data_IF_223113920238
#
_entry.id   IF_223113920238
#
_cell.length_a   1.000
_cell.length_b   1.000
_cell.length_c   1.000
_cell.angle_alpha   90.00
_cell.angle_beta   90.00
_cell.angle_gamma   90.00
#
_symmetry.space_group_name_H-M   'P 1'
#
loop_
_entity.id
_entity.type
_entity.pdbx_description
1 polymer ?
#
# COMPACT_ATOMS: atom_id res chain seq x y z
N UNK A 1 -8.14 2.42 -22.70
CA UNK A 1 -7.44 1.00 -21.54
C UNK A 1 -5.72 0.96 -22.73
N UNK A 2 -5.15 0.67 -21.81
CA UNK A 2 -3.52 0.60 -21.93
C UNK A 2 -3.74 -1.48 -22.43
N UNK A 3 -4.10 -1.60 -23.82
CA UNK A 3 -3.96 -2.90 -24.14
C UNK A 3 -3.07 -3.28 -25.03
N UNK A 4 -1.64 -4.10 -24.78
CA UNK A 4 -0.30 -4.24 -25.60
C UNK A 4 -1.62 -5.11 -26.84
N UNK A 5 -0.61 -4.72 -27.79
CA UNK A 5 -0.62 -5.59 -29.01
C UNK A 5 -0.27 -7.02 -29.05
N UNK A 6 -0.77 -8.14 -29.06
CA UNK A 6 -0.46 -9.38 -29.03
C UNK A 6 -0.18 -10.12 -30.57
N UNK A 7 1.11 -10.83 -29.95
CA UNK A 7 1.16 -11.72 -31.33
C UNK A 7 0.92 -12.72 -31.51
N UNK A 8 0.80 -13.85 -32.15
CA UNK A 8 0.29 -15.23 -32.35
C UNK A 8 0.00 -16.43 -31.38
N UNK A 9 1.81 -15.66 -30.42
CA UNK A 9 2.30 -16.73 -29.49
C UNK A 9 1.06 -16.27 -27.78
N UNK A 10 0.05 -15.54 -28.21
CA UNK A 10 -0.33 -14.15 -26.88
C UNK A 10 0.60 -13.82 -26.03
N UNK A 11 1.47 -13.20 -26.63
CA UNK A 11 2.87 -12.03 -25.61
C UNK A 11 2.47 -10.76 -26.47
N UNK A 12 2.82 -10.29 -25.55
CA UNK A 12 2.74 -8.41 -26.19
C UNK A 12 4.17 -8.33 -27.39
N UNK A 13 3.82 -8.03 -28.70
CA UNK A 13 4.61 -7.93 -29.80
C UNK A 13 5.68 -6.57 -28.85
N UNK A 14 6.80 -7.07 -29.61
CA UNK A 14 8.50 -6.47 -29.41
C UNK A 14 8.62 -5.68 -30.49
N UNK A 15 8.97 -4.09 -30.45
CA UNK A 15 10.00 -3.29 -31.29
C UNK A 15 11.41 -2.92 -30.56
N UNK A 16 11.99 -3.86 -31.00
CA UNK A 16 13.87 -3.84 -31.12
C UNK A 16 14.37 -2.70 -31.71
N UNK A 17 13.54 -2.16 -32.63
CA UNK A 17 14.00 -0.60 -33.29
C UNK A 17 13.76 0.41 -32.38
N UNK A 18 12.47 0.36 -31.55
CA UNK A 18 12.17 1.34 -30.81
C UNK A 18 11.11 2.55 -31.44
N UNK A 19 11.38 2.00 -32.87
CA UNK A 19 10.70 3.31 -34.09
C UNK A 19 8.96 3.33 -34.36
N UNK A 20 8.33 2.17 -33.70
CA UNK A 20 7.00 2.36 -34.07
C UNK A 20 6.33 3.51 -33.19
N UNK A 21 5.33 3.95 -33.36
CA UNK A 21 4.65 5.20 -32.95
C UNK A 21 4.22 4.40 -31.71
N UNK A 22 3.54 3.52 -31.38
CA UNK A 22 2.96 3.17 -30.15
C UNK A 22 3.83 2.10 -29.35
N UNK A 23 5.18 2.05 -29.54
CA UNK A 23 6.08 1.62 -29.13
C UNK A 23 6.39 2.22 -27.39
N UNK A 24 6.25 1.54 -26.35
CA UNK A 24 5.93 1.96 -25.08
C UNK A 24 6.93 2.75 -24.85
N UNK A 25 7.91 2.62 -25.17
CA UNK A 25 9.09 3.92 -25.42
C UNK A 25 9.18 5.20 -25.41
N UNK A 26 8.67 5.41 -26.88
CA UNK A 26 7.95 6.42 -27.27
C UNK A 26 6.69 7.39 -26.95
N UNK A 27 6.03 6.31 -26.46
CA UNK A 27 4.68 6.87 -25.96
C UNK A 27 5.45 7.79 -24.05
N UNK A 28 6.32 6.60 -23.38
CA UNK A 28 6.88 7.34 -21.87
C UNK A 28 7.59 8.54 -22.71
N UNK A 29 8.60 8.53 -23.52
CA UNK A 29 9.06 10.00 -24.02
C UNK A 29 8.08 10.97 -24.11
N UNK A 30 7.40 10.61 -24.62
CA UNK A 30 6.27 11.46 -24.94
C UNK A 30 5.19 12.60 -23.85
N UNK A 31 5.13 11.12 -23.39
CA UNK A 31 4.40 11.80 -21.73
C UNK A 31 5.08 12.50 -20.68
N UNK A 32 6.32 11.90 -20.73
CA UNK A 32 7.19 13.04 -20.03
C UNK A 32 7.84 13.95 -20.29
N UNK A 33 7.85 14.57 -21.73
CA UNK A 33 8.48 15.72 -22.49
C UNK A 33 7.86 17.10 -22.02
N UNK A 34 6.57 16.67 -20.99
CA UNK A 34 6.63 18.16 -20.37
C UNK A 34 7.23 18.87 -19.01
N UNK A 35 7.95 17.42 -18.18
CA UNK A 35 8.28 17.60 -17.45
C UNK A 35 10.62 17.95 -17.61
N UNK A 36 10.58 19.43 -18.44
CA UNK A 36 11.35 19.75 -18.57
C UNK A 36 12.35 20.06 -17.26
N UNK A 37 13.70 20.29 -17.31
CA UNK A 37 14.46 20.35 -16.12
C UNK A 37 14.32 21.81 -15.58
N UNK A 38 14.43 22.86 -16.52
CA UNK A 38 13.73 24.49 -16.13
C UNK A 38 12.49 24.17 -15.24
N UNK A 39 11.39 23.38 -15.92
CA UNK A 39 10.40 23.28 -15.01
C UNK A 39 10.38 22.21 -13.58
N UNK A 40 11.24 21.59 -14.18
CA UNK A 40 11.72 20.93 -12.36
C UNK A 40 12.27 21.91 -11.27
N UNK A 41 13.02 22.51 -11.38
CA UNK A 41 13.70 23.36 -10.66
C UNK A 41 12.66 24.72 -10.22
N UNK A 42 12.07 25.45 -11.00
CA UNK A 42 10.52 25.85 -11.13
C UNK A 42 9.96 25.72 -9.60
N UNK A 43 9.62 24.31 -9.81
CA UNK A 43 8.64 23.23 -9.04
C UNK A 43 9.20 22.90 -7.61
N UNK A 44 10.85 22.42 -8.05
CA UNK A 44 10.76 21.81 -6.25
C UNK A 44 12.09 22.44 -6.33
N UNK A 45 12.26 23.92 -6.63
CA UNK A 45 13.32 24.40 -6.09
C UNK A 45 14.84 24.02 -6.08
N UNK A 46 14.84 22.62 -6.68
CA UNK A 46 16.33 21.82 -6.90
C UNK A 46 17.02 22.55 -8.12
N UNK A 47 18.34 22.63 -8.35
CA UNK A 47 18.96 23.44 -9.35
C UNK A 47 19.46 22.79 -10.62
N UNK A 48 18.62 23.33 -11.41
CA UNK A 48 19.01 22.31 -12.95
C UNK A 48 20.39 21.55 -12.56
N UNK A 49 21.62 22.41 -12.68
CA UNK A 49 22.61 21.77 -12.85
C UNK A 49 22.86 19.98 -12.02
N UNK A 50 21.91 20.61 -10.59
CA UNK A 50 22.38 19.41 -9.68
C UNK A 50 21.45 18.20 -10.16
N UNK A 51 20.25 18.66 -10.80
CA UNK A 51 19.18 17.69 -10.97
C UNK A 51 19.56 17.01 -12.09
N UNK A 52 20.68 17.42 -13.27
CA UNK A 52 21.12 16.98 -14.60
C UNK A 52 22.26 15.67 -14.14
N UNK A 53 23.01 16.39 -13.04
CA UNK A 53 24.07 16.00 -12.32
C UNK A 53 23.58 14.69 -11.85
N UNK A 54 22.21 14.12 -11.00
CA UNK A 54 21.77 13.06 -10.64
C UNK A 54 21.49 12.04 -11.56
N UNK A 55 20.49 12.57 -12.89
CA UNK A 55 20.47 12.32 -14.03
C UNK A 55 21.33 11.04 -14.48
N UNK A 56 22.73 12.01 -14.62
CA UNK A 56 23.90 11.39 -15.31
C UNK A 56 24.48 10.22 -14.55
N UNK A 57 25.08 10.37 -12.97
CA UNK A 57 25.08 9.87 -12.02
C UNK A 57 24.06 7.96 -12.14
N UNK A 58 22.53 8.63 -12.33
CA UNK A 58 21.77 7.00 -12.60
C UNK A 58 22.23 6.65 -13.83
N UNK A 59 22.27 7.03 -15.21
CA UNK A 59 22.97 6.42 -15.95
C UNK A 59 23.93 6.03 -16.15
N UNK A 60 24.72 6.53 -15.34
CA UNK A 60 25.90 5.84 -15.26
C UNK A 60 25.87 3.84 -14.81
N UNK A 61 24.82 3.95 -14.13
CA UNK A 61 24.59 2.47 -13.49
C UNK A 61 23.72 1.68 -14.25
N UNK A 62 23.33 2.37 -15.81
CA UNK A 62 23.18 1.38 -17.02
C UNK A 62 23.95 0.11 -17.45
N UNK A 63 24.56 -0.42 -16.74
CA UNK A 63 25.90 -1.81 -17.04
C UNK A 63 26.07 -2.70 -15.80
N UNK A 64 26.47 -3.61 -16.46
CA UNK A 64 26.44 -4.82 -15.93
C UNK A 64 27.32 -5.09 -14.43
N UNK A 65 27.85 -4.21 -14.29
CA UNK A 65 28.87 -4.05 -13.28
C UNK A 65 28.60 -3.00 -12.29
N UNK A 66 27.71 -1.94 -12.69
CA UNK A 66 27.03 -0.99 -11.95
C UNK A 66 25.58 -0.62 -11.53
N UNK A 67 25.05 -0.74 -10.17
CA UNK A 67 23.83 -0.66 -10.13
C UNK A 67 23.41 0.10 -9.27
N UNK A 68 22.38 0.96 -9.16
CA UNK A 68 21.45 2.10 -8.88
C UNK A 68 20.49 1.00 -7.68
N UNK A 69 20.41 1.43 -6.77
CA UNK A 69 19.31 1.56 -5.68
C UNK A 69 18.61 2.11 -4.72
N UNK A 70 17.20 2.56 -5.07
CA UNK A 70 16.49 3.38 -4.72
C UNK A 70 16.09 2.70 -3.40
N UNK A 71 16.02 3.77 -2.07
CA UNK A 71 15.35 3.75 -1.07
C UNK A 71 14.66 4.26 -0.58
N UNK A 72 13.35 4.13 -0.05
CA UNK A 72 12.47 4.97 0.16
C UNK A 72 11.54 4.90 1.51
N UNK A 73 10.99 5.46 1.97
CA UNK A 73 10.31 5.58 3.24
C UNK A 73 8.91 6.62 3.20
N UNK A 74 8.45 7.16 4.45
CA UNK A 74 7.39 8.01 3.79
C UNK A 74 7.43 9.64 3.55
N UNK A 75 8.50 9.56 3.54
CA UNK A 75 8.87 11.02 2.44
C UNK A 75 7.93 10.80 1.43
N UNK A 76 8.17 9.71 0.64
CA UNK A 76 7.93 9.26 -0.86
C UNK A 76 6.30 8.96 -0.97
N UNK A 77 5.99 7.96 0.41
CA UNK A 77 4.65 7.85 0.49
C UNK A 77 3.77 8.64 0.72
N UNK A 78 4.00 9.60 1.36
CA UNK A 78 2.79 10.41 2.35
C UNK A 78 2.41 11.76 1.42
N UNK A 79 2.50 11.63 -0.03
CA UNK A 79 2.21 12.60 -1.01
C UNK A 79 0.57 12.04 -1.48
N UNK A 80 0.01 12.66 -1.72
CA UNK A 80 -1.09 12.53 -2.56
C UNK A 80 -1.08 11.98 -4.28
N UNK A 81 0.17 11.96 -4.31
CA UNK A 81 0.27 11.23 -5.46
C UNK A 81 1.88 9.95 -5.33
N UNK A 82 2.01 9.78 -4.30
CA UNK A 82 3.20 9.09 -3.26
C UNK A 82 3.08 7.94 -4.34
N UNK A 83 2.30 6.61 -4.16
CA UNK A 83 2.52 5.63 -5.44
C UNK A 83 2.55 5.92 -6.42
N UNK A 84 2.38 7.18 -7.39
CA UNK A 84 2.63 7.29 -8.55
C UNK A 84 4.03 7.47 -8.31
N UNK A 85 4.84 8.25 -7.75
CA UNK A 85 5.99 8.87 -7.24
C UNK A 85 6.89 7.52 -7.21
N UNK A 86 6.85 6.37 -6.45
CA UNK A 86 7.31 5.46 -6.30
C UNK A 86 7.51 4.68 -7.68
N UNK A 87 6.28 4.51 -8.42
CA UNK A 87 6.28 3.84 -9.57
C UNK A 87 7.34 4.41 -10.73
N UNK A 88 7.46 5.81 -10.67
CA UNK A 88 8.49 6.22 -11.69
C UNK A 88 9.74 5.79 -10.91
N UNK A 89 9.98 5.06 -9.48
CA UNK A 89 11.54 5.02 -9.01
C UNK A 89 11.86 3.59 -9.72
N UNK A 90 10.27 2.55 -9.77
CA UNK A 90 10.26 1.96 -10.43
C UNK A 90 10.83 1.33 -11.82
N UNK A 91 10.20 2.31 -12.66
CA UNK A 91 10.29 2.61 -14.04
C UNK A 91 11.86 2.76 -14.25
N UNK A 92 12.31 3.88 -13.59
CA UNK A 92 13.95 4.05 -13.91
C UNK A 92 14.58 3.08 -13.57
N UNK A 93 14.25 1.93 -12.63
CA UNK A 93 15.18 0.91 -12.98
C UNK A 93 14.86 -0.41 -13.90
N UNK A 94 13.76 -0.07 -14.20
CA UNK A 94 13.48 -1.01 -15.55
C UNK A 94 14.24 -0.61 -16.78
N UNK A 95 14.30 0.74 -16.91
CA UNK A 95 14.81 1.36 -18.05
C UNK A 95 16.77 1.56 -17.58
N UNK A 96 17.31 1.53 -17.04
CA UNK A 96 18.59 0.95 -16.23
C UNK A 96 18.95 -0.67 -16.40
N UNK A 97 17.69 -0.92 -16.77
CA UNK A 97 18.42 -2.61 -16.22
C UNK A 97 18.52 -3.60 -14.75
N UNK A 98 18.43 -2.44 -13.47
CA UNK A 98 18.83 -2.69 -12.37
C UNK A 98 17.80 -3.64 -12.57
N UNK A 99 16.48 -4.16 -12.69
CA UNK A 99 16.02 -5.12 -11.70
C UNK A 99 16.33 -6.09 -11.99
N UNK A 100 16.36 -7.13 -10.79
CA UNK A 100 17.12 -8.41 -10.61
C UNK A 100 18.53 -8.70 -10.63
N UNK A 101 19.45 -7.26 -11.10
CA UNK A 101 20.89 -7.23 -10.70
C UNK A 101 20.94 -7.23 -8.80
N UNK A 102 21.79 -7.78 -8.49
CA UNK A 102 22.79 -7.26 -7.48
C UNK A 102 23.02 -6.02 -7.23
N UNK A 103 22.76 -5.51 -6.43
CA UNK A 103 22.18 -4.08 -5.77
C UNK A 103 21.35 -3.18 -5.87
N UNK A 104 20.83 -3.59 -7.19
CA UNK A 104 19.87 -2.75 -7.72
C UNK A 104 18.20 -3.19 -7.04
N UNK A 105 17.18 -2.57 -7.56
CA UNK A 105 15.42 -2.33 -6.98
C UNK A 105 15.09 -1.26 -6.46
N UNK A 106 14.28 -1.22 -5.92
CA UNK A 106 13.33 -0.24 -4.92
C UNK A 106 12.75 -0.99 -3.66
N UNK A 107 13.65 -0.33 -2.46
CA UNK A 107 13.54 -0.65 -1.18
C UNK A 107 12.95 0.12 -0.38
N UNK A 108 11.63 -0.94 0.21
CA UNK A 108 10.91 0.38 1.12
C UNK A 108 11.58 0.28 2.67
N UNK A 109 12.39 1.17 3.04
CA UNK A 109 12.70 1.01 4.88
C UNK A 109 11.33 1.01 5.49
N UNK A 110 11.73 -0.13 6.76
CA UNK A 110 9.96 -0.21 7.38
C UNK A 110 10.77 1.01 8.32
N UNK A 111 9.54 1.37 8.85
CA UNK A 111 9.81 1.69 10.28
C UNK A 111 9.84 1.15 11.67
N UNK A 112 8.85 0.43 11.61
CA UNK A 112 8.10 -0.33 13.09
C UNK A 112 9.03 -1.45 12.73
N UNK A 113 9.55 -2.04 14.05
CA UNK A 113 10.29 -3.16 14.41
C UNK A 113 9.12 -4.28 13.85
N UNK A 114 9.46 -5.28 13.19
CA UNK A 114 8.52 -6.34 12.45
C UNK A 114 7.48 -6.20 12.14
N UNK A 115 7.29 -4.66 11.33
CA UNK A 115 6.08 -4.35 10.65
C UNK A 115 5.77 -5.61 9.81
N UNK A 116 6.50 -6.01 9.45
CA UNK A 116 5.49 -7.50 8.22
C UNK A 116 5.03 -8.53 8.89
N UNK A 117 5.84 -9.00 9.94
CA UNK A 117 5.35 -9.75 10.72
C UNK A 117 4.07 -9.51 11.37
N UNK A 118 3.68 -8.50 11.50
CA UNK A 118 2.47 -7.74 12.08
C UNK A 118 1.62 -7.90 10.77
N UNK A 119 1.62 -7.15 10.09
CA UNK A 119 0.61 -7.47 8.60
C UNK A 119 0.62 -9.27 8.09
N UNK A 120 1.53 -9.81 8.08
CA UNK A 120 1.60 -11.38 8.34
C UNK A 120 0.50 -12.18 8.80
N UNK A 121 0.15 -11.63 9.92
CA UNK A 121 -0.53 -11.99 10.97
C UNK A 121 -2.16 -11.39 10.93
N UNK A 122 -2.25 -10.65 9.88
CA UNK A 122 -3.71 -9.83 9.49
C UNK A 122 -3.90 -8.74 10.96
N UNK A 123 -2.98 -8.37 11.17
CA UNK A 123 -3.70 -6.85 12.30
C UNK A 123 -3.75 -6.14 11.43
N UNK A 124 -3.96 -5.59 10.07
CA UNK A 124 -4.53 -4.39 9.47
C UNK A 124 -6.32 -4.58 9.17
N UNK A 125 -6.60 -4.14 9.92
CA UNK A 125 -8.22 -4.32 9.50
C UNK A 125 -8.89 -4.74 8.65
N UNK A 126 -8.40 -4.47 7.33
CA UNK A 126 -9.05 -4.87 5.78
C UNK A 126 -8.08 -6.56 5.64
N UNK A 127 -7.36 -6.74 6.09
CA UNK A 127 -6.40 -8.07 6.27
C UNK A 127 -7.25 -9.40 6.71
N UNK A 128 -7.20 -10.66 6.35
CA UNK A 128 -7.05 -11.68 6.85
C UNK A 128 -5.57 -11.93 7.01
N UNK A 129 -5.22 -12.90 7.93
CA UNK A 129 -3.81 -13.68 8.10
C UNK A 129 -3.06 -14.32 6.51
N UNK A 130 -2.18 -13.87 6.05
CA UNK A 130 -1.14 -14.09 5.06
C UNK A 130 -1.53 -13.13 3.94
N UNK A 131 -2.14 -11.81 4.20
CA UNK A 131 -2.40 -10.97 3.37
C UNK A 131 -3.87 -11.56 2.91
N UNK A 132 -4.52 -12.19 2.57
CA UNK A 132 -6.05 -12.39 2.13
C UNK A 132 -7.06 -11.21 3.03
N UNK A 133 -7.95 -11.01 1.91
CA UNK A 133 -8.65 -9.84 2.04
C UNK A 133 -9.88 -9.96 2.95
N UNK A 134 -10.47 -9.26 3.91
CA UNK A 134 -11.50 -9.83 4.23
C UNK A 134 -12.52 -9.53 3.80
N UNK A 135 -13.91 -10.49 3.72
CA UNK A 135 -15.07 -10.55 2.90
C UNK A 135 -15.62 -9.11 3.15
N UNK A 136 -16.28 -8.66 1.75
CA UNK A 136 -17.45 -7.08 1.83
C UNK A 136 -18.27 -8.22 1.72
N UNK A 137 -19.63 -6.80 2.82
CA UNK A 137 -21.10 -7.56 2.53
C UNK A 137 -21.86 -7.99 0.90
N UNK A 138 -20.97 -7.55 0.24
CA UNK A 138 -21.48 -8.16 -1.54
C UNK A 138 -21.14 -9.64 -1.47
N UNK A 139 -20.05 -9.97 -0.95
CA UNK A 139 -19.67 -11.17 -0.89
C UNK A 139 -20.52 -12.15 -0.01
N UNK A 140 -21.63 -12.18 -0.46
CA UNK A 140 -23.05 -13.58 0.59
C UNK A 140 -22.17 -14.68 0.68
N UNK A 141 -21.64 -15.41 -0.05
CA UNK A 141 -21.21 -16.89 -0.28
C UNK A 141 -19.73 -16.68 -0.42
N UNK A 142 -19.29 -18.10 -0.04
CA UNK A 142 -17.55 -18.44 -0.17
C UNK A 142 -16.84 -18.44 -1.90
N UNK A 143 -18.08 -19.08 -2.77
CA UNK A 143 -17.89 -18.90 -4.29
C UNK A 143 -17.29 -17.47 -4.73
N UNK A 144 -18.48 -16.52 -4.18
CA UNK A 144 -18.46 -15.39 -4.83
C UNK A 144 -16.97 -14.49 -4.27
N UNK A 145 -16.91 -14.74 -3.22
CA UNK A 145 -16.19 -14.16 -2.03
C UNK A 145 -14.40 -14.90 -2.76
N UNK A 146 -14.19 -16.24 -2.93
CA UNK A 146 -13.29 -16.76 -3.88
C UNK A 146 -12.92 -16.11 -5.40
N UNK A 147 -13.82 -16.39 -5.97
CA UNK A 147 -13.90 -15.87 -7.55
C UNK A 147 -13.21 -14.09 -7.52
N UNK A 148 -13.62 -13.56 -6.49
CA UNK A 148 -12.82 -12.11 -6.90
C UNK A 148 -11.80 -11.81 -6.51
N UNK A 149 -11.16 -12.76 -5.57
CA UNK A 149 -9.76 -12.88 -4.80
C UNK A 149 -8.84 -13.15 -5.93
N UNK A 150 -9.53 -14.56 -6.62
CA UNK A 150 -8.45 -15.70 -6.89
C UNK A 150 -8.44 -15.09 -8.93
N UNK A 151 -7.08 -14.40 -8.56
CA UNK A 151 -6.91 -14.05 -10.37
C UNK A 151 -6.66 -15.26 -11.27
N UNK A 152 -6.94 -14.76 -12.52
CA UNK A 152 -7.05 -15.49 -13.96
C UNK A 152 -5.34 -15.25 -14.45
N UNK A 153 -5.16 -16.21 -15.20
CA UNK A 153 -3.37 -16.08 -15.96
C UNK A 153 -4.81 -15.03 -17.27
N UNK A 154 -3.92 -14.05 -17.55
CA UNK A 154 -4.59 -12.86 -18.89
C UNK A 154 -3.50 -13.42 -19.76
N UNK A 155 -2.13 -14.46 -19.69
CA UNK A 155 -1.06 -14.49 -20.88
C UNK A 155 -0.55 -15.72 -20.30
N UNK A 156 -0.08 -16.99 -21.86
CA UNK A 156 -0.06 -18.02 -21.82
C UNK A 156 1.41 -17.99 -20.91
N UNK A 157 1.60 -19.24 -19.97
CA UNK A 157 2.44 -19.56 -19.21
C UNK A 157 2.70 -18.71 -17.88
N UNK A 158 1.69 -17.60 -17.64
CA UNK A 158 1.64 -16.83 -16.29
C UNK A 158 1.19 -17.49 -15.06
N UNK A 159 2.14 -17.22 -14.55
CA UNK A 159 2.27 -17.60 -12.67
C UNK A 159 2.00 -16.41 -11.74
N UNK A 160 1.07 -17.03 -11.10
CA UNK A 160 0.63 -15.62 -9.93
C UNK A 160 0.18 -16.72 -8.59
N UNK A 161 0.94 -16.40 -7.81
CA UNK A 161 0.73 -17.06 -6.17
C UNK A 161 -0.73 -16.98 -5.90
N UNK A 162 -1.65 -16.04 -6.08
CA UNK A 162 -2.76 -15.92 -5.91
C UNK A 162 -3.58 -16.61 -6.56
N UNK A 163 -3.15 -17.51 -7.48
CA UNK A 163 -3.95 -18.64 -8.15
C UNK A 163 -4.44 -19.58 -7.21
N UNK A 164 -3.56 -19.83 -5.93
CA UNK A 164 -3.87 -20.78 -5.22
C UNK A 164 -4.71 -20.40 -3.80
N UNK A 165 -5.52 -19.20 -3.90
CA UNK A 165 -6.37 -18.29 -3.12
C UNK A 165 -7.25 -19.13 -2.28
N UNK A 166 -8.22 -20.46 -2.72
CA UNK A 166 -9.10 -20.85 -2.43
C UNK A 166 -8.44 -22.04 -1.38
N UNK A 167 -6.73 -22.83 -1.86
CA UNK A 167 -6.52 -23.42 -1.16
C UNK A 167 -5.81 -22.64 0.16
N UNK A 168 -5.15 -21.31 0.06
CA UNK A 168 -4.92 -20.74 1.48
C UNK A 168 -5.51 -20.48 2.51
N UNK A 169 -6.97 -19.78 1.62
CA UNK A 169 -8.64 -19.75 2.23
C UNK A 169 -8.69 -20.75 3.71
N UNK A 170 -8.78 -22.04 2.70
CA UNK A 170 -8.87 -23.46 3.28
C UNK A 170 -8.18 -23.42 4.68
N UNK A 171 -6.56 -23.29 3.88
CA UNK A 171 -5.80 -23.65 5.24
C UNK A 171 -5.40 -22.86 6.15
N UNK A 172 -5.84 -21.47 5.91
CA UNK A 172 -6.28 -20.52 7.04
C UNK A 172 -7.54 -20.82 8.19
N UNK A 173 -8.54 -21.08 7.67
CA UNK A 173 -9.71 -21.35 8.31
C UNK A 173 -9.56 -22.91 9.17
N UNK A 174 -9.04 -23.64 8.30
CA UNK A 174 -8.61 -25.09 9.35
C UNK A 174 -7.86 -24.56 10.54
N UNK A 175 -6.67 -23.91 9.81
CA UNK A 175 -5.43 -23.61 11.09
C UNK A 175 -6.51 -23.05 12.36
N UNK A 176 -7.57 -22.11 12.37
CA UNK A 176 -8.23 -21.01 12.58
C UNK A 176 -9.22 -21.83 13.76
N UNK A 177 -10.16 -23.04 13.44
CA UNK A 177 -11.22 -23.73 13.59
C UNK A 177 -11.37 -24.91 13.76
N UNK A 178 -9.86 -25.53 13.11
CA UNK A 178 -9.52 -27.33 13.40
C UNK A 178 -11.05 -28.13 12.30
N UNK A 179 -10.93 -28.72 12.90
CA UNK A 179 -12.39 -29.69 12.31
C UNK A 179 -13.47 -29.17 12.45
N UNK A 180 -14.01 -28.01 12.70
CA UNK A 180 -15.23 -27.70 12.34
C UNK A 180 -15.05 -26.36 11.38
N UNK A 181 -14.39 -26.35 10.48
CA UNK A 181 -14.24 -26.17 9.09
C UNK A 181 -14.35 -26.91 8.26
N UNK A 182 -15.70 -27.12 7.22
CA UNK A 182 -15.61 -28.09 6.74
C UNK A 182 -16.56 -27.50 5.82
N UNK A 183 -15.98 -28.57 4.19
CA UNK A 183 -16.62 -28.49 2.97
C UNK A 183 -18.26 -27.81 3.07
N UNK A 184 -18.82 -28.52 4.17
CA UNK A 184 -20.17 -28.98 4.03
C UNK A 184 -20.87 -27.32 4.71
N UNK A 185 -20.30 -26.50 5.18
CA UNK A 185 -20.35 -25.33 5.57
C UNK A 185 -19.09 -23.97 5.10
N UNK A 186 -18.98 -24.04 4.17
CA UNK A 186 -18.27 -23.43 3.43
C UNK A 186 -16.79 -22.95 3.91
N UNK A 187 -16.12 -24.11 4.53
CA UNK A 187 -15.40 -23.68 5.98
C UNK A 187 -15.21 -22.65 6.74
N UNK A 188 -16.69 -22.54 7.09
CA UNK A 188 -16.79 -21.36 8.17
C UNK A 188 -16.72 -19.81 7.81
N UNK A 189 -16.88 -19.86 6.12
CA UNK A 189 -16.64 -17.82 5.48
C UNK A 189 -18.13 -17.64 6.34
N UNK A 190 -18.97 -17.94 6.91
CA UNK A 190 -19.69 -17.02 7.68
C UNK A 190 -19.62 -16.37 8.87
N UNK A 191 -18.45 -17.30 9.26
CA UNK A 191 -17.83 -17.01 10.53
C UNK A 191 -17.28 -15.46 10.67
N UNK A 192 -16.85 -15.71 9.08
CA UNK A 192 -15.95 -14.17 8.77
C UNK A 192 -16.45 -12.80 9.31
N UNK A 193 -16.47 -11.63 10.14
CA UNK A 193 -16.60 -10.50 9.98
C UNK A 193 -17.16 -10.00 8.14
N UNK A 194 -17.87 -9.69 8.11
CA UNK A 194 -17.86 -8.28 6.44
C UNK A 194 -17.88 -7.03 6.46
N UNK A 195 -17.11 -6.32 5.77
CA UNK A 195 -17.05 -5.00 5.59
C UNK A 195 -18.41 -4.55 5.12
N UNK A 196 -18.83 -3.58 5.63
CA UNK A 196 -19.45 -2.37 4.48
C UNK A 196 -18.80 -1.47 3.75
N UNK A 197 -17.66 -1.20 3.76
CA UNK A 197 -16.65 -0.22 3.22
C UNK A 197 -15.19 -0.67 3.99
N UNK A 198 -14.28 0.03 3.27
CA UNK A 198 -13.21 0.17 4.19
C UNK A 198 -13.24 1.83 4.67
N UNK A 199 -12.48 1.72 5.70
CA UNK A 199 -12.37 2.76 7.05
C UNK A 199 -10.75 3.00 6.80
N UNK A 200 -10.20 4.23 6.86
CA UNK A 200 -8.61 4.53 6.94
C UNK A 200 -9.27 5.62 8.51
N UNK A 201 -7.41 5.57 9.25
CA UNK A 201 -7.98 6.36 10.55
C UNK A 201 -8.70 7.71 10.79
N UNK A 202 -8.30 8.60 9.77
CA UNK A 202 -9.28 10.13 9.87
C UNK A 202 -10.70 9.62 9.66
N UNK A 203 -11.20 8.48 9.03
CA UNK A 203 -13.01 8.07 8.79
C UNK A 203 -13.26 7.81 10.45
N UNK A 204 -12.17 6.73 11.16
CA UNK A 204 -12.64 6.28 12.30
C UNK A 204 -12.76 7.35 13.53
N UNK A 205 -11.80 8.47 13.50
CA UNK A 205 -12.12 9.83 13.97
C UNK A 205 -13.28 10.10 13.73
N UNK A 206 -13.50 10.79 12.41
CA UNK A 206 -14.92 11.14 12.31
C UNK A 206 -15.77 10.13 12.47
N UNK A 207 -15.90 9.33 12.67
CA UNK A 207 -17.14 8.12 13.38
C UNK A 207 -17.03 8.35 14.58
N UNK A 208 -16.32 8.47 15.70
CA UNK A 208 -15.70 9.01 17.17
C UNK A 208 -16.55 10.26 17.30
N UNK A 209 -16.12 11.64 16.66
CA UNK A 209 -16.92 12.88 16.47
C UNK A 209 -18.40 12.59 16.83
N UNK A 210 -18.79 11.84 15.65
CA UNK A 210 -20.41 11.51 15.46
C UNK A 210 -20.71 10.96 16.75
N UNK A 211 -20.00 10.27 17.34
CA UNK A 211 -20.33 9.29 18.82
C UNK A 211 -20.72 7.86 18.22
N UNK A 212 -20.50 7.96 17.12
CA UNK A 212 -20.46 6.27 16.70
C UNK A 212 -19.51 4.89 16.88
N UNK A 213 -18.54 5.36 17.90
CA UNK A 213 -17.39 4.35 18.12
C UNK A 213 -17.93 4.16 19.67
N UNK A 214 -18.26 3.40 20.22
CA UNK A 214 -17.89 3.53 22.06
C UNK A 214 -16.56 3.37 22.66
N UNK A 215 -15.57 2.78 21.97
CA UNK A 215 -14.23 2.67 22.88
C UNK A 215 -13.00 2.58 21.70
N UNK A 216 -12.19 2.88 22.49
CA UNK A 216 -11.08 2.90 21.48
C UNK A 216 -9.77 1.99 22.46
N UNK A 217 -8.78 1.42 21.75
CA UNK A 217 -7.44 0.97 22.68
C UNK A 217 -6.58 1.31 21.76
N UNK A 218 -5.95 2.03 22.31
CA UNK A 218 -4.68 2.45 21.41
C UNK A 218 -3.02 2.11 22.11
N UNK A 219 -2.75 1.20 21.55
CA UNK A 219 -1.30 0.55 21.81
C UNK A 219 -0.20 1.64 20.86
N UNK A 220 0.61 1.93 21.57
CA UNK A 220 1.60 2.07 20.68
C UNK A 220 1.39 3.30 19.89
N UNK A 221 0.83 4.09 19.76
CA UNK A 221 0.44 5.37 19.02
C UNK A 221 0.21 6.76 19.72
N UNK A 222 0.42 7.62 19.14
CA UNK A 222 -0.32 8.69 19.96
C UNK A 222 -0.99 9.90 19.12
N UNK A 223 -2.17 9.45 19.09
CA UNK A 223 -3.00 10.10 17.82
C UNK A 223 -2.72 11.94 18.24
N UNK A 224 -3.17 12.15 19.33
CA UNK A 224 -3.39 13.90 20.05
C UNK A 224 -2.33 14.25 19.46
N UNK A 225 -0.69 13.75 19.04
CA UNK A 225 1.00 14.26 18.85
C UNK A 225 0.71 14.18 17.03
N UNK A 226 0.01 12.85 16.77
CA UNK A 226 0.49 12.44 15.54
C UNK A 226 -0.36 13.04 13.90
N UNK A 227 -1.69 13.17 14.30
CA UNK A 227 -2.58 13.42 13.75
C UNK A 227 -2.80 15.10 13.72
N UNK A 228 -3.18 15.36 11.88
CA UNK A 228 -3.76 16.56 12.01
C UNK A 228 -4.75 17.21 12.63
N UNK A 229 -5.02 18.47 12.97
CA UNK A 229 -6.18 18.96 13.61
C UNK A 229 -6.61 18.31 14.67
N UNK A 230 -5.52 18.73 16.02
CA UNK A 230 -6.03 18.48 17.03
C UNK A 230 -7.05 18.51 18.34
N UNK A 231 -7.60 19.54 17.96
CA UNK A 231 -8.50 19.63 18.21
C UNK A 231 -10.02 18.89 17.68
N UNK A 232 -10.44 18.68 16.91
CA UNK A 232 -10.73 17.24 16.49
C UNK A 232 -11.03 15.78 16.87
N UNK A 233 -9.21 15.58 17.09
CA UNK A 233 -8.64 14.40 17.75
C UNK A 233 -9.71 14.06 19.06
N UNK A 234 -8.93 15.32 20.19
CA UNK A 234 -9.13 15.48 21.10
C UNK A 234 -10.83 15.12 21.62
N UNK A 235 -11.60 16.48 20.53
CA UNK A 235 -12.97 16.09 20.52
C UNK A 235 -13.66 14.90 20.31
N UNK A 236 -13.07 14.15 19.25
CA UNK A 236 -12.99 12.25 18.77
C UNK A 236 -13.13 11.46 20.00
N UNK A 237 -12.16 11.63 20.71
CA UNK A 237 -11.99 11.33 22.17
C UNK A 237 -12.52 11.46 22.95
N UNK A 238 -12.92 12.26 23.39
CA UNK A 238 -13.57 13.02 24.35
C UNK A 238 -15.18 12.27 24.26
N UNK A 239 -15.89 11.74 23.03
CA UNK A 239 -17.06 11.28 23.17
C UNK A 239 -16.61 9.39 23.18
N UNK A 240 -16.14 9.10 23.43
CA UNK A 240 -16.02 7.61 23.71
C UNK A 240 -16.58 7.36 24.97
N UNK A 241 -17.09 6.26 25.29
CA UNK A 241 -17.25 5.47 26.14
C UNK A 241 -16.21 5.33 27.09
N UNK A 242 -15.10 4.40 26.63
CA UNK A 242 -13.48 4.44 27.53
C UNK A 242 -12.75 4.52 26.06
N UNK A 243 -11.83 4.69 27.01
CA UNK A 243 -10.35 4.43 25.82
C UNK A 243 -9.26 4.02 27.10
N UNK A 244 -8.37 3.37 26.14
CA UNK A 244 -7.51 2.58 27.16
C UNK A 244 -6.19 2.90 26.21
N UNK A 245 -5.29 3.56 27.04
CA UNK A 245 -3.88 3.27 26.51
C UNK A 245 -2.96 2.54 26.79
N UNK A 246 -1.98 1.91 26.15
CA UNK A 246 -0.72 1.03 26.20
C UNK A 246 0.01 1.46 25.33
N UNK A 247 1.06 2.37 27.04
CA UNK A 247 2.37 3.59 26.09
C UNK A 247 3.51 2.85 27.05
N UNK A 248 4.54 3.07 26.84
CA UNK A 248 5.85 2.82 27.70
C UNK A 248 5.53 3.83 28.67
N UNK A 249 5.27 5.38 27.97
CA UNK A 249 5.49 6.92 28.24
C UNK A 249 4.19 7.15 28.43
N UNK A 250 4.01 8.27 29.48
CA UNK A 250 2.54 9.77 28.98
C UNK A 250 2.85 10.28 27.90
N UNK A 251 1.75 9.92 27.16
CA UNK A 251 1.51 10.77 26.08
C UNK A 251 0.66 12.01 26.15
N UNK A 252 0.64 12.53 25.15
CA UNK A 252 -0.57 13.36 25.07
C UNK A 252 -2.10 12.70 24.76
N UNK A 253 -1.85 11.74 24.22
CA UNK A 253 -3.19 10.48 23.95
C UNK A 253 -3.95 10.24 25.59
N UNK A 254 -2.88 9.60 26.25
CA UNK A 254 -2.99 9.48 27.96
C UNK A 254 -3.69 10.24 28.81
N UNK A 255 -3.00 11.46 28.10
CA UNK A 255 -3.02 12.73 29.24
C UNK A 255 -3.78 14.01 29.12
N UNK A 256 -4.60 14.16 27.93
CA UNK A 256 -4.90 15.19 27.00
C UNK A 256 -6.38 15.37 27.88
N UNK A 257 -7.16 14.75 28.91
CA UNK A 257 -8.07 14.76 29.68
C UNK A 257 -7.55 15.92 30.87
N UNK A 258 -6.00 16.18 31.18
CA UNK A 258 -5.90 16.35 32.18
C UNK A 258 -5.32 18.05 32.07
N UNK A 259 -5.46 18.21 30.78
CA UNK A 259 -4.84 19.76 30.59
C UNK A 259 -5.90 20.46 30.52
N UNK A 260 -6.27 21.19 31.82
CA UNK A 260 -7.41 22.01 32.09
C UNK A 260 -7.03 23.43 31.04
N UNK A 261 -7.64 24.28 29.72
CA UNK A 261 -7.03 25.04 29.02
C UNK A 261 -6.77 25.41 27.74
N UNK A 262 -6.02 23.83 27.39
CA UNK A 262 -5.52 24.14 25.99
C UNK A 262 -6.23 24.15 24.92
N UNK A 263 -7.06 23.44 25.09
CA UNK A 263 -8.03 22.78 24.28
C UNK A 263 -9.27 23.51 24.68
N UNK A 264 -9.84 24.29 25.46
CA UNK A 264 -11.07 24.53 25.34
C UNK A 264 -11.53 26.20 24.88
N UNK A 265 -10.43 26.30 24.01
CA UNK A 265 -11.02 27.53 22.85
C UNK A 265 -11.52 27.10 21.46
#
# INVERSE_FOLDING_TARGET
SWNYELGDDGFAKRDDSLSHPRCVWNLLKQHVSRYTPEMVERICGTPQADFLHVCELLGETSVRDRTTSFLYALGWTQHSVGAQNIRTMAMIQLLLGNMGMAGGGVNALRGHSNIQGLTDLGLLSQSLTGYMNLPSEKQTDLQTYLNANTPKATLPGQVNYWSNYPKFFVSMMKAFYGDKAQAGNSWGFDWLPKWDKSYDVLQYFEMMSQGKVNGYLCQGFNPVASFPNKRKVVDSLSKLKFLVTIDPLNTETSTFWQNHGEFND
#
